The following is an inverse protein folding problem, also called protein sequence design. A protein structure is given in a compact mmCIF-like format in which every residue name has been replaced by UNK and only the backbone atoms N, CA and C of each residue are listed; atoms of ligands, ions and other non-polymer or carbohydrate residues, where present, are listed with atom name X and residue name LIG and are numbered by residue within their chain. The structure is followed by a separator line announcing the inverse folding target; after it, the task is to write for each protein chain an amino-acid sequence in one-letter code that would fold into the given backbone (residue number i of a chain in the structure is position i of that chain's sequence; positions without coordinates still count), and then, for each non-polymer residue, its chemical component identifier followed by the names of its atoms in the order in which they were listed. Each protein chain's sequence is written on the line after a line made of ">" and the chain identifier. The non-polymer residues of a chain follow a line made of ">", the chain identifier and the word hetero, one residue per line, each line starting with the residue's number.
data_IF_891766883734
#
_entry.id   IF_891766883734
#
_cell.length_a   1.000
_cell.length_b   1.000
_cell.length_c   1.000
_cell.angle_alpha   90.00
_cell.angle_beta   90.00
_cell.angle_gamma   90.00
#
_symmetry.space_group_name_H-M   'P 1'
#
loop_
_entity.id
_entity.type
_entity.pdbx_description
1 polymer ?
#
# COMPACT_ATOMS: atom_id res chain seq x y z
N UNK A 1 -5.02 14.02 0.37
CA UNK A 1 -5.91 14.53 -0.68
C UNK A 1 -6.23 15.86 -0.31
N UNK A 2 -6.06 17.05 0.49
CA UNK A 2 -6.36 18.16 0.62
C UNK A 2 -5.35 18.55 -0.83
N UNK A 3 -4.04 18.22 -0.35
CA UNK A 3 -2.90 19.31 -1.58
C UNK A 3 -3.03 18.88 -2.97
N UNK A 4 -4.09 17.73 -3.27
CA UNK A 4 -4.32 17.45 -4.53
C UNK A 4 -5.42 18.23 -5.10
N UNK A 5 -6.60 17.99 -3.87
CA UNK A 5 -7.99 19.10 -3.93
C UNK A 5 -7.54 20.53 -4.58
N UNK A 6 -6.61 20.69 -3.67
CA UNK A 6 -5.78 22.48 -4.02
C UNK A 6 -4.81 22.82 -5.44
N UNK A 7 -4.58 21.76 -6.06
CA UNK A 7 -3.81 21.34 -6.95
C UNK A 7 -4.98 21.24 -8.20
N UNK A 8 -5.99 20.82 -7.79
CA UNK A 8 -6.95 20.52 -9.01
C UNK A 8 -8.72 20.72 -8.79
N UNK A 9 -8.64 22.34 -8.57
CA UNK A 9 -9.70 23.03 -7.70
C UNK A 9 -10.92 22.79 -8.88
N UNK A 10 -11.03 22.37 -10.15
CA UNK A 10 -11.48 22.15 -10.90
C UNK A 10 -12.41 20.31 -11.04
N UNK A 11 -11.83 19.80 -10.33
CA UNK A 11 -12.02 18.27 -9.85
C UNK A 11 -13.13 18.37 -8.93
N UNK A 12 -14.78 17.49 -9.43
CA UNK A 12 -15.96 17.62 -8.29
C UNK A 12 -15.30 16.70 -7.21
N UNK A 13 -15.88 17.02 -5.90
CA UNK A 13 -15.21 15.76 -4.86
C UNK A 13 -16.84 15.78 -4.12
N UNK A 14 -16.59 14.27 -4.68
CA UNK A 14 -18.24 13.46 -4.69
C UNK A 14 -18.32 13.13 -2.81
N UNK A 15 -17.46 13.20 -2.20
CA UNK A 15 -17.36 12.88 -0.55
C UNK A 15 -17.98 13.91 -0.42
N UNK A 16 -17.93 15.71 -0.63
CA UNK A 16 -18.88 16.29 0.04
C UNK A 16 -19.75 16.41 -0.51
N UNK A 17 -20.71 15.68 -1.01
CA UNK A 17 -21.70 15.43 -1.51
C UNK A 17 -22.85 14.34 -1.32
N UNK A 18 -23.87 14.34 -0.95
CA UNK A 18 -24.88 13.21 -0.77
C UNK A 18 -24.89 12.45 -2.14
N UNK A 19 -24.64 11.55 -2.39
CA UNK A 19 -24.89 11.01 -3.66
C UNK A 19 -25.70 9.44 -3.62
N UNK A 20 -26.21 8.71 -4.76
CA UNK A 20 -26.31 7.37 -4.89
C UNK A 20 -24.86 6.50 -4.03
N UNK A 21 -23.48 6.95 -4.08
CA UNK A 21 -22.90 5.73 -3.34
C UNK A 21 -22.27 6.10 -1.78
N UNK A 22 -22.94 6.86 -1.47
CA UNK A 22 -22.78 7.47 0.09
C UNK A 22 -23.42 8.42 0.65
N UNK A 23 -23.52 8.94 2.03
CA UNK A 23 -23.65 10.49 2.43
C UNK A 23 -22.07 11.98 2.29
N UNK A 24 -22.50 12.26 2.21
CA UNK A 24 -21.66 13.85 2.67
C UNK A 24 -21.19 13.59 3.93
N UNK A 25 -19.59 13.65 3.79
CA UNK A 25 -18.52 13.75 4.83
C UNK A 25 -17.97 14.97 4.55
N UNK A 26 -18.11 15.46 5.80
CA UNK A 26 -17.43 16.80 6.06
C UNK A 26 -15.67 16.49 5.96
N UNK A 27 -14.96 17.19 5.14
CA UNK A 27 -13.60 16.78 5.09
C UNK A 27 -12.38 16.36 6.40
N UNK A 28 -12.59 16.48 6.95
CA UNK A 28 -12.01 16.16 8.36
C UNK A 28 -12.55 14.91 8.95
N UNK A 29 -13.38 13.91 8.67
CA UNK A 29 -14.22 12.81 8.50
C UNK A 29 -13.79 11.96 7.40
N UNK A 30 -12.76 12.32 6.56
CA UNK A 30 -12.36 11.81 5.08
C UNK A 30 -11.54 10.60 5.97
N UNK A 31 -11.63 9.06 5.79
CA UNK A 31 -10.74 8.30 6.09
C UNK A 31 -10.18 7.49 4.67
N UNK A 32 -8.94 7.41 4.52
CA UNK A 32 -8.35 6.72 3.94
C UNK A 32 -9.21 5.50 3.00
N UNK A 33 -9.90 4.59 3.52
CA UNK A 33 -10.65 3.76 2.72
C UNK A 33 -11.38 4.48 2.27
N UNK A 34 -12.43 5.65 2.34
CA UNK A 34 -13.58 6.36 1.77
C UNK A 34 -12.36 6.93 0.06
N UNK A 35 -11.42 7.58 0.42
CA UNK A 35 -10.76 8.05 -0.53
C UNK A 35 -10.46 6.55 -1.59
N UNK A 36 -9.86 5.49 -1.11
CA UNK A 36 -9.31 4.21 -1.71
C UNK A 36 -10.59 3.88 -2.70
N UNK A 37 -12.32 4.04 -1.67
CA UNK A 37 -13.65 3.10 -2.26
C UNK A 37 -13.66 4.01 -3.53
N UNK A 38 -14.11 5.03 -3.48
CA UNK A 38 -13.93 6.10 -4.50
C UNK A 38 -13.11 6.05 -5.53
N UNK A 39 -11.77 5.97 -5.21
CA UNK A 39 -11.21 5.44 -6.53
C UNK A 39 -11.17 4.43 -7.37
N UNK A 40 -10.54 3.50 -6.44
CA UNK A 40 -11.27 1.78 -7.09
C UNK A 40 -12.27 1.89 -7.26
N UNK A 41 -13.65 1.81 -6.81
CA UNK A 41 -14.80 1.15 -7.33
C UNK A 41 -15.64 2.10 -7.84
N UNK A 42 -15.50 3.58 -7.72
CA UNK A 42 -16.45 4.79 -8.72
C UNK A 42 -15.56 5.80 -9.71
N UNK A 43 -14.16 5.40 -9.68
CA UNK A 43 -13.25 5.92 -10.60
C UNK A 43 -13.71 7.49 -10.69
N UNK A 44 -13.49 8.35 -8.81
CA UNK A 44 -13.73 9.60 -8.72
C UNK A 44 -12.18 9.84 -9.36
N UNK A 45 -12.14 11.19 -9.98
CA UNK A 45 -10.82 11.46 -10.93
C UNK A 45 -10.10 11.82 -9.67
N UNK A 46 -10.24 12.81 -9.13
CA UNK A 46 -9.41 13.28 -7.65
C UNK A 46 -9.14 12.41 -6.46
N UNK A 47 -9.89 11.02 -6.18
CA UNK A 47 -9.47 10.66 -5.36
C UNK A 47 -8.22 8.90 -6.20
N UNK A 48 -8.83 8.92 -7.57
CA UNK A 48 -7.23 8.16 -8.34
C UNK A 48 -6.27 8.81 -8.71
N UNK A 49 -6.08 10.22 -8.49
CA UNK A 49 -4.88 11.02 -8.88
C UNK A 49 -4.82 10.86 -7.39
N UNK A 50 -4.84 11.01 -6.21
CA UNK A 50 -4.34 10.62 -4.38
C UNK A 50 -4.02 9.08 -4.29
N UNK A 51 -4.34 8.34 -4.94
CA UNK A 51 -3.93 6.81 -4.99
C UNK A 51 -2.61 6.18 -6.18
N UNK A 52 -2.81 6.73 -6.95
CA UNK A 52 -1.65 7.27 -7.90
C UNK A 52 -0.50 7.85 -7.40
N UNK A 53 -0.42 8.77 -6.52
CA UNK A 53 0.76 9.36 -6.19
C UNK A 53 1.20 8.72 -4.63
N UNK A 54 0.38 8.51 -4.32
CA UNK A 54 0.32 7.56 -3.22
C UNK A 54 1.40 6.22 -3.42
N UNK A 55 0.78 5.50 -4.77
CA UNK A 55 1.38 3.92 -5.25
C UNK A 55 2.58 4.54 -5.49
N UNK A 56 2.86 5.54 -6.21
CA UNK A 56 3.99 6.17 -6.66
C UNK A 56 5.33 5.95 -5.31
N UNK A 57 5.24 7.33 -4.32
CA UNK A 57 5.63 7.20 -3.12
C UNK A 57 6.14 5.95 -2.47
N UNK A 58 4.81 5.00 -2.93
CA UNK A 58 5.08 3.70 -1.81
C UNK A 58 5.77 2.81 -2.59
N UNK A 59 6.40 2.75 -3.97
CA UNK A 59 7.00 2.52 -4.26
C UNK A 59 8.50 3.12 -4.35
N UNK A 60 8.61 3.95 -4.17
CA UNK A 60 10.01 4.69 -4.23
C UNK A 60 10.45 4.85 -2.66
N UNK A 61 9.73 4.65 -1.63
CA UNK A 61 9.87 4.35 -0.03
C UNK A 61 10.30 3.08 -0.04
N UNK A 62 9.20 2.05 -0.92
CA UNK A 62 10.06 0.76 -0.93
C UNK A 62 10.99 0.27 -1.26
N UNK A 63 11.77 0.85 -2.61
CA UNK A 63 12.69 0.45 -3.30
C UNK A 63 14.33 1.78 -2.46
N UNK A 64 13.89 2.36 -1.83
CA UNK A 64 14.70 3.20 -0.93
C UNK A 64 15.22 2.46 0.26
N UNK A 65 14.31 1.24 0.87
CA UNK A 65 14.17 0.21 2.01
C UNK A 65 15.13 -0.56 1.31
N UNK A 66 14.94 -1.50 0.08
CA UNK A 66 15.47 -2.35 -0.57
C UNK A 66 16.97 -2.16 -0.83
N UNK A 67 17.55 -1.28 -1.21
CA UNK A 67 18.69 -0.43 -1.15
C UNK A 67 19.21 -0.66 -0.09
N UNK A 68 18.69 -0.51 1.03
CA UNK A 68 19.36 -0.53 2.75
C UNK A 68 19.48 -1.89 3.23
N UNK A 69 18.25 -2.39 2.63
CA UNK A 69 18.54 -4.01 3.33
C UNK A 69 18.96 -5.10 2.60
N UNK A 70 18.76 -4.96 1.15
CA UNK A 70 18.90 -6.05 0.10
C UNK A 70 18.59 -7.43 0.66
N UNK A 71 17.16 -6.99 0.44
CA UNK A 71 15.79 -7.86 0.96
C UNK A 71 15.65 -9.38 -0.14
N UNK A 72 17.06 -10.49 -0.35
CA UNK A 72 16.77 -11.80 -1.37
C UNK A 72 16.10 -11.89 -0.97
N UNK A 73 15.19 -12.41 0.18
CA UNK A 73 14.27 -13.22 0.48
C UNK A 73 13.15 -12.71 0.00
N UNK A 74 12.90 -11.61 -0.43
CA UNK A 74 11.31 -10.89 -1.36
C UNK A 74 11.14 -9.56 0.06
N UNK A 75 10.41 -8.78 -0.49
CA UNK A 75 9.68 -7.89 0.75
C UNK A 75 8.81 -7.90 0.52
N UNK A 76 7.39 -8.11 1.86
CA UNK A 76 5.98 -8.36 2.22
C UNK A 76 5.24 -7.48 2.39
N UNK A 77 4.80 -6.44 1.70
CA UNK A 77 3.67 -5.86 1.65
C UNK A 77 2.68 -6.08 2.65
N UNK A 78 2.09 -5.30 3.82
CA UNK A 78 0.88 -6.04 4.41
C UNK A 78 0.08 -4.87 5.02
N UNK A 79 -1.06 -5.11 5.40
CA UNK A 79 -1.95 -4.19 5.70
C UNK A 79 -3.05 -3.31 5.12
N UNK A 80 -4.20 -2.63 5.88
CA UNK A 80 -5.62 -2.52 4.97
C UNK A 80 -5.42 -1.23 3.84
N UNK A 81 -4.42 -0.45 3.56
CA UNK A 81 -3.94 0.26 2.78
C UNK A 81 -3.37 -0.59 1.20
N UNK A 82 -2.28 -1.19 1.78
CA UNK A 82 -2.10 -1.97 0.76
C UNK A 82 -2.84 -2.91 0.09
N UNK A 83 -3.70 -3.35 1.03
CA UNK A 83 -5.12 -4.63 0.54
C UNK A 83 -5.90 -3.27 -0.36
N UNK A 84 -5.98 -2.37 0.39
CA UNK A 84 -7.25 -1.29 -0.96
C UNK A 84 -7.00 -1.49 -1.78
N UNK A 85 -5.53 -1.07 -2.28
CA UNK A 85 -5.16 -0.31 -3.44
C UNK A 85 -4.52 -1.76 -4.05
N UNK A 86 -4.61 -2.86 -3.37
CA UNK A 86 -3.89 -4.13 -4.54
C UNK A 86 -4.54 -4.40 -5.75
N UNK A 87 -5.45 -4.02 -5.85
CA UNK A 87 -6.41 -4.41 -7.52
C UNK A 87 -5.63 -3.32 -8.10
N UNK A 88 -5.32 -1.95 -7.72
CA UNK A 88 -4.72 -0.93 -8.43
C UNK A 88 -3.18 -1.44 -8.83
N UNK A 89 -2.57 -1.54 -7.69
CA UNK A 89 -1.46 -2.36 -7.96
C UNK A 89 -0.57 -3.19 -8.77
N UNK A 90 -1.65 -3.97 -9.03
CA UNK A 90 -1.26 -5.57 -9.91
C UNK A 90 -1.93 -4.95 -11.37
N UNK A 91 -2.64 -3.89 -11.46
CA UNK A 91 -3.03 -3.61 -13.20
C UNK A 91 -2.58 -1.93 -13.61
N UNK A 92 -1.57 -1.41 -12.43
CA UNK A 92 -1.01 0.05 -13.28
C UNK A 92 0.50 -0.49 -12.83
N UNK A 93 1.70 -0.05 -13.68
CA UNK A 93 3.01 -0.28 -13.39
C UNK A 93 3.27 0.59 -12.32
N UNK A 94 3.47 1.48 -11.87
CA UNK A 94 3.41 3.05 -11.19
C UNK A 94 4.29 2.45 -9.94
N UNK A 95 3.87 1.54 -8.97
CA UNK A 95 4.23 1.11 -8.49
C UNK A 95 5.92 0.46 -8.45
N UNK A 96 6.29 -0.47 -9.18
CA UNK A 96 7.00 -1.18 -9.46
C UNK A 96 7.94 -0.13 -10.40
N UNK A 97 7.61 0.40 -11.42
CA UNK A 97 8.15 1.77 -12.17
C UNK A 97 9.01 2.31 -10.97
N UNK A 98 8.40 2.92 -9.60
CA UNK A 98 8.57 3.62 -8.91
C UNK A 98 9.75 3.16 -8.11
N UNK A 99 9.32 1.89 -7.67
CA UNK A 99 10.89 0.78 -6.99
C UNK A 99 11.21 0.30 -7.63
N UNK A 100 11.62 0.41 -8.69
CA UNK A 100 13.04 0.32 -9.77
C UNK A 100 13.73 1.59 -10.06
N UNK A 101 13.15 2.57 -10.20
CA UNK A 101 13.68 3.70 -10.58
C UNK A 101 14.56 4.56 -9.66
N UNK A 102 15.65 3.69 -9.54
CA UNK A 102 17.05 3.66 -8.76
C UNK A 102 18.16 4.22 -10.07
N UNK A 103 17.97 4.90 -10.66
CA UNK A 103 19.33 5.91 -11.71
C UNK A 103 20.09 4.28 -12.13
N UNK A 104 21.31 4.41 -12.01
CA UNK A 104 22.02 3.30 -12.82
C UNK A 104 21.96 1.91 -11.94
N UNK A 105 20.92 1.61 -10.77
CA UNK A 105 20.90 0.32 -9.67
C UNK A 105 19.33 -0.37 -10.82
N UNK A 106 18.53 0.54 -11.76
CA UNK A 106 18.00 -0.17 -12.30
C UNK A 106 17.80 -1.84 -12.02
N UNK A 107 18.70 -1.93 -12.89
CA UNK A 107 18.97 -3.61 -13.21
C UNK A 107 19.03 -4.23 -11.64
N UNK A 108 19.35 -4.01 -11.00
CA UNK A 108 19.97 -4.13 -9.76
C UNK A 108 18.49 -4.88 -9.08
N UNK A 109 17.76 -3.49 -8.90
CA UNK A 109 16.52 -3.20 -8.14
C UNK A 109 15.30 -4.71 -9.04
N UNK A 110 15.61 -4.72 -10.05
CA UNK A 110 14.85 -5.92 -10.81
C UNK A 110 14.93 -7.46 -10.08
N UNK A 111 16.13 -8.02 -9.34
CA UNK A 111 16.25 -8.79 -8.19
C UNK A 111 15.61 -8.94 -7.40
N UNK A 112 15.16 -8.16 -6.65
CA UNK A 112 13.97 -8.11 -5.87
C UNK A 112 13.21 -8.22 -6.06
N UNK A 113 12.16 -9.28 -4.97
CA UNK A 113 10.90 -9.64 -5.45
C UNK A 113 10.08 -8.61 -4.11
N UNK A 114 9.01 -8.41 -4.88
CA UNK A 114 7.59 -7.53 -3.43
C UNK A 114 6.65 -8.50 -3.84
N UNK A 115 5.97 -8.56 -2.94
CA UNK A 115 4.81 -9.73 -2.72
C UNK A 115 3.90 -8.73 -1.28
N UNK A 116 2.33 -9.02 -2.33
CA UNK A 116 1.39 -8.43 -1.77
C UNK A 116 1.01 -9.67 -0.67
N UNK A 117 0.50 -9.39 0.32
CA UNK A 117 0.54 -10.52 1.32
C UNK A 117 -1.59 -10.12 1.32
N UNK A 118 -2.21 -11.12 1.72
CA UNK A 118 -3.48 -10.62 1.41
C UNK A 118 -4.07 -10.36 2.76
N UNK A 119 -5.05 -9.94 2.92
CA UNK A 119 -5.54 -9.05 4.48
C UNK A 119 -6.04 -10.39 4.76
N UNK A 120 -6.65 -11.64 4.43
CA UNK A 120 -7.15 -12.91 5.10
C UNK A 120 -6.15 -13.60 5.89
N UNK A 121 -5.18 -12.85 5.55
CA UNK A 121 -3.57 -13.71 6.55
C UNK A 121 -3.16 -13.06 7.92
N UNK A 122 -3.55 -13.14 8.62
CA UNK A 122 -3.04 -12.43 10.02
C UNK A 122 -1.37 -12.93 10.51
N UNK A 123 -0.93 -12.22 9.84
CA UNK A 123 0.55 -12.14 9.65
C UNK A 123 1.36 -12.01 11.49
N UNK A 124 0.34 -11.72 12.12
CA UNK A 124 0.87 -10.96 13.36
C UNK A 124 0.70 -12.51 14.55
N UNK A 125 -0.31 -13.06 14.21
CA UNK A 125 -0.77 -14.44 15.06
C UNK A 125 0.33 -15.15 14.40
N UNK A 126 0.45 -15.35 13.40
CA UNK A 126 1.46 -16.47 12.72
C UNK A 126 2.60 -16.54 13.11
N UNK A 127 3.79 -14.89 13.07
CA UNK A 127 4.71 -14.41 13.97
C UNK A 127 4.61 -14.52 15.03
N UNK A 128 3.49 -14.36 16.04
CA UNK A 128 3.83 -15.06 17.18
C UNK A 128 3.74 -16.80 17.71
N UNK A 129 2.85 -17.63 16.90
CA UNK A 129 2.83 -18.71 17.35
C UNK A 129 4.37 -19.44 16.76
N UNK A 130 5.02 -18.58 15.61
CA UNK A 130 6.45 -19.38 15.29
C UNK A 130 7.67 -18.94 16.83
N UNK A 131 7.20 -17.70 17.26
CA UNK A 131 8.36 -17.25 18.00
C UNK A 131 7.76 -18.00 19.22
N UNK A 132 6.58 -18.42 19.71
CA UNK A 132 6.16 -19.47 20.66
C UNK A 132 6.23 -20.49 20.63
N UNK A 133 6.53 -21.34 19.09
CA UNK A 133 6.91 -22.30 18.29
C UNK A 133 8.70 -22.70 19.01
N UNK A 134 9.33 -21.88 18.88
CA UNK A 134 10.61 -22.20 18.80
C UNK A 134 11.36 -21.43 20.47
N UNK A 135 10.29 -21.06 21.28
CA UNK A 135 10.95 -20.87 22.24
C UNK A 135 10.61 -21.83 23.20
N UNK A 136 9.39 -23.07 22.78
CA UNK A 136 9.45 -24.12 23.19
C UNK A 136 10.03 -25.34 22.67
N UNK A 137 10.45 -25.50 21.66
CA UNK A 137 11.84 -26.03 21.00
C UNK A 137 12.63 -26.16 22.50
N UNK A 138 13.68 -24.54 22.71
CA UNK A 138 14.69 -24.20 23.10
C UNK A 138 15.02 -25.09 24.36
N UNK A 139 13.44 -24.84 25.20
CA UNK A 139 13.32 -25.20 26.41
C UNK A 139 13.24 -26.81 26.64
N UNK A 140 12.82 -27.45 25.15
CA UNK A 140 12.46 -28.80 25.55
C UNK A 140 14.05 -29.80 24.86
N UNK A 141 15.12 -28.19 24.34
CA UNK A 141 16.67 -29.36 24.28
C UNK A 141 17.67 -29.25 25.17
N UNK A 142 17.10 -28.37 26.33
CA UNK A 142 17.62 -27.96 27.59
C UNK A 142 18.14 -28.66 28.73
N UNK A 143 17.77 -30.00 28.57
CA UNK A 143 18.06 -30.63 29.58
C UNK A 143 18.64 -31.96 29.31
#
# INVERSE_FOLDING_TARGET
>A
YQFMKEKNPSLEVVLEKDTKFGKAKKFDDIESKDIISLAINHNDPLCMKVVEKFTENYGTETGNLALKTLPYGGIYLIGGVTSGIQKYMKNDPKFIDAFTNKGRLVEFMRNFQVFIVDSSIEVGLLGAEEKARREMIKHSCGH
#
